data_IF_277261412086
#
_entry.id   IF_277261412086
#
_cell.length_a   1.000
_cell.length_b   1.000
_cell.length_c   1.000
_cell.angle_alpha   90.00
_cell.angle_beta   90.00
_cell.angle_gamma   90.00
#
_symmetry.space_group_name_H-M   'P 1'
#
loop_
_entity.id
_entity.type
_entity.pdbx_description
1 polymer ?
#
# COMPACT_ATOMS: atom_id res chain seq x y z
N UNK A 1 11.61 10.54 -4.55
CA UNK A 1 9.91 10.18 -4.18
C UNK A 1 9.74 9.59 -5.46
N UNK A 2 9.32 8.21 -5.40
CA UNK A 2 9.24 7.59 -6.28
C UNK A 2 7.52 8.00 -6.76
N UNK A 3 8.12 8.29 -8.84
CA UNK A 3 6.66 8.31 -9.20
C UNK A 3 6.46 7.31 -10.16
N UNK A 4 4.44 7.57 -9.73
CA UNK A 4 3.40 6.55 -9.80
C UNK A 4 4.35 5.61 -11.40
N UNK A 5 4.19 4.22 -11.17
CA UNK A 5 4.46 2.91 -12.68
C UNK A 5 3.43 2.29 -12.52
N UNK A 6 3.28 1.23 -13.60
CA UNK A 6 2.93 0.38 -14.00
C UNK A 6 1.78 -0.57 -12.97
N UNK A 7 2.71 -0.63 -11.66
CA UNK A 7 2.09 -1.52 -10.20
C UNK A 7 1.32 0.11 -9.72
N UNK A 8 1.28 1.52 -9.72
CA UNK A 8 0.84 2.30 -9.05
C UNK A 8 -0.68 2.25 -9.75
N UNK A 9 -0.39 2.15 -11.17
CA UNK A 9 -1.63 2.31 -11.93
C UNK A 9 -2.80 1.33 -11.55
N UNK A 10 -1.91 0.06 -11.62
CA UNK A 10 -3.11 -1.18 -11.50
C UNK A 10 -3.28 -1.49 -10.32
N UNK A 11 -2.74 -1.08 -9.10
CA UNK A 11 -3.34 -0.60 -7.60
C UNK A 11 -4.52 0.32 -7.63
N UNK A 12 -4.00 1.65 -8.39
CA UNK A 12 -5.52 2.75 -8.26
C UNK A 12 -6.37 2.46 -9.23
N UNK A 13 -6.55 1.38 -9.74
CA UNK A 13 -7.81 0.73 -10.87
C UNK A 13 -8.60 -0.12 -9.56
N UNK A 14 -7.88 -0.70 -8.70
CA UNK A 14 -8.81 -1.45 -7.53
C UNK A 14 -9.01 -0.87 -6.67
N UNK A 15 -8.47 0.14 -6.21
CA UNK A 15 -8.98 1.30 -5.31
C UNK A 15 -9.66 2.15 -5.23
N UNK A 16 -10.18 2.77 -6.40
CA UNK A 16 -11.07 3.24 -7.12
C UNK A 16 -12.25 2.34 -6.78
N UNK A 17 -12.23 1.23 -7.16
CA UNK A 17 -13.44 0.46 -7.45
C UNK A 17 -14.00 -0.11 -6.37
N UNK A 18 -12.77 -0.49 -5.06
CA UNK A 18 -13.19 -1.66 -3.91
C UNK A 18 -12.47 -0.88 -2.45
N UNK A 19 -12.47 0.50 -2.32
CA UNK A 19 -11.53 0.95 -1.36
C UNK A 19 -13.19 1.54 -0.70
N UNK A 20 -13.59 1.46 0.82
CA UNK A 20 -14.56 2.00 1.35
C UNK A 20 -14.31 2.24 3.07
N UNK A 21 -15.10 3.16 3.44
CA UNK A 21 -15.15 3.65 4.77
C UNK A 21 -13.61 4.59 5.12
N UNK A 22 -13.28 4.12 6.70
CA UNK A 22 -11.77 4.76 6.66
C UNK A 22 -10.96 4.02 6.16
N UNK A 23 -9.81 4.28 5.23
CA UNK A 23 -9.00 3.84 4.17
C UNK A 23 -7.63 4.49 4.64
N UNK A 24 -6.58 3.88 5.02
CA UNK A 24 -4.96 3.92 5.14
C UNK A 24 -4.30 3.16 3.71
N UNK A 25 -3.33 4.29 3.34
CA UNK A 25 -2.12 4.02 2.17
C UNK A 25 -1.06 3.88 2.81
N UNK A 26 -0.30 2.82 3.09
CA UNK A 26 0.88 2.99 3.67
C UNK A 26 2.13 3.18 2.95
N UNK A 27 2.92 3.91 2.78
CA UNK A 27 3.97 4.04 2.06
C UNK A 27 3.34 4.84 0.64
N UNK A 28 2.42 6.01 1.30
CA UNK A 28 2.07 6.38 0.02
C UNK A 28 2.69 7.71 -0.71
N UNK A 29 3.99 7.25 -0.63
CA UNK A 29 5.10 7.99 -1.72
C UNK A 29 4.27 9.71 -2.07
N UNK A 30 3.83 9.37 -3.63
CA UNK A 30 3.52 10.34 -4.48
C UNK A 30 1.75 10.54 -3.64
N UNK A 31 1.46 9.97 -3.40
CA UNK A 31 -0.26 10.14 -2.96
C UNK A 31 -1.23 9.51 -3.87
N UNK A 32 -1.02 9.12 -4.80
CA UNK A 32 -1.60 8.59 -6.19
C UNK A 32 -2.94 7.60 -5.53
N UNK A 33 -2.61 6.95 -4.21
CA UNK A 33 -3.27 5.65 -3.97
C UNK A 33 -4.14 6.79 -3.08
N UNK A 34 -4.42 7.28 -2.40
CA UNK A 34 -4.93 8.17 -1.52
C UNK A 34 -5.54 9.35 -2.16
N UNK A 35 -5.42 9.76 -3.07
CA UNK A 35 -5.83 10.57 -3.56
C UNK A 35 -7.21 9.83 -4.44
N UNK A 36 -6.84 8.89 -5.43
CA UNK A 36 -7.62 7.43 -5.65
C UNK A 36 -8.92 7.10 -4.72
N UNK A 37 -8.41 6.83 -3.68
CA UNK A 37 -9.26 6.12 -2.59
C UNK A 37 -10.05 7.79 -2.38
N UNK A 38 -10.25 8.76 -1.89
CA UNK A 38 -10.55 10.15 -1.27
C UNK A 38 -11.45 10.38 -2.56
N UNK A 39 -11.37 10.29 -3.62
CA UNK A 39 -12.47 10.46 -4.91
C UNK A 39 -13.43 9.45 -5.16
N UNK A 40 -13.39 8.03 -4.29
CA UNK A 40 -14.83 7.22 -3.70
C UNK A 40 -16.02 8.17 -3.22
N UNK A 41 -16.34 7.64 -3.60
CA UNK A 41 -18.16 7.87 -2.41
C UNK A 41 -18.35 7.16 -1.22
N UNK A 42 -17.53 6.10 -1.74
CA UNK A 42 -17.67 5.00 -0.32
C UNK A 42 -16.78 5.46 0.70
N UNK A 43 -15.83 6.01 0.41
CA UNK A 43 -14.58 6.55 1.35
C UNK A 43 -14.95 7.67 2.08
N UNK A 44 -14.94 7.60 3.55
CA UNK A 44 -15.19 8.79 4.26
C UNK A 44 -13.73 9.39 4.30
N UNK A 45 -12.20 8.58 4.81
CA UNK A 45 -11.53 9.55 5.37
C UNK A 45 -10.30 8.45 5.17
N UNK A 46 -8.99 9.17 4.63
CA UNK A 46 -7.75 8.42 4.07
C UNK A 46 -6.88 8.99 4.98
N UNK A 47 -6.09 8.32 5.73
CA UNK A 47 -4.39 8.36 5.90
C UNK A 47 -3.63 8.06 5.52
N UNK A 48 -2.73 8.72 4.79
CA UNK A 48 -2.08 9.04 4.00
C UNK A 48 -0.65 8.81 4.46
N UNK A 49 0.49 7.67 5.07
CA UNK A 49 1.09 7.52 5.58
C UNK A 49 2.75 7.13 4.70
N UNK A 50 3.50 7.22 5.58
CA UNK A 50 4.82 7.24 4.92
C UNK A 50 6.24 7.55 5.81
N UNK A 51 7.09 6.90 5.82
CA UNK A 51 8.32 7.03 6.49
C UNK A 51 9.17 8.02 6.01
N UNK A 52 8.56 8.75 4.87
CA UNK A 52 9.77 9.71 4.14
C UNK A 52 9.07 11.28 4.60
N UNK A 53 10.00 11.88 5.55
CA UNK A 53 9.16 13.39 6.10
C UNK A 53 9.06 13.92 4.49
N UNK A 54 9.76 13.98 3.73
CA UNK A 54 9.49 14.49 2.99
C UNK A 54 8.52 14.39 1.65
N UNK A 55 8.22 13.09 1.47
CA UNK A 55 6.89 12.89 0.74
C UNK A 55 5.66 13.12 1.64
N UNK A 56 5.53 13.36 2.67
CA UNK A 56 4.63 13.65 3.78
C UNK A 56 4.61 15.32 3.42
N UNK A 57 5.97 15.65 3.34
CA UNK A 57 5.66 17.55 3.40
C UNK A 57 5.06 17.98 1.94
N UNK A 58 5.99 17.16 1.04
CA UNK A 58 5.21 17.61 -0.30
C UNK A 58 3.84 17.10 -0.17
N UNK A 59 3.29 15.99 -0.01
CA UNK A 59 1.34 15.80 0.15
C UNK A 59 0.81 16.73 0.39
N UNK A 60 1.21 17.38 2.00
CA UNK A 60 0.57 18.01 2.28
C UNK A 60 0.54 19.47 1.69
N UNK A 61 1.26 19.84 0.82
CA UNK A 61 0.63 21.01 0.17
C UNK A 61 -0.08 20.50 -1.54
N UNK A 62 -0.53 18.67 -2.13
CA UNK A 62 -1.40 18.91 -2.78
C UNK A 62 -2.76 19.45 -2.51
N UNK A 63 -3.45 19.73 -3.77
CA UNK A 63 -4.89 20.48 -3.48
C UNK A 63 -5.66 19.63 -2.71
N UNK A 64 -5.87 18.51 -3.02
CA UNK A 64 -6.34 17.04 -2.40
C UNK A 64 -6.41 16.96 -0.88
N UNK A 65 -5.16 17.40 -0.51
CA UNK A 65 -4.90 17.72 0.97
C UNK A 65 -5.54 19.09 1.80
N UNK A 66 -5.54 19.60 0.56
CA UNK A 66 -6.03 21.04 1.15
C UNK A 66 -8.01 21.53 1.40
N UNK A 67 -8.10 22.64 1.90
CA UNK A 67 -9.47 22.76 2.41
C UNK A 67 -10.31 22.28 3.48
N UNK A 68 -11.32 22.75 3.47
CA UNK A 68 -12.40 21.93 4.94
C UNK A 68 -12.89 20.88 4.84
N UNK A 69 -12.88 20.19 3.73
CA UNK A 69 -13.63 19.13 3.53
C UNK A 69 -12.81 17.87 2.75
N UNK A 70 -11.42 18.38 2.71
CA UNK A 70 -10.43 17.25 2.67
C UNK A 70 -10.70 16.14 3.25
N UNK A 71 -10.45 14.65 2.67
CA UNK A 71 -10.76 13.59 3.52
C UNK A 71 -9.12 12.63 3.64
N UNK A 72 -8.36 13.47 2.87
CA UNK A 72 -6.64 12.70 3.23
C UNK A 72 -6.02 13.57 4.37
N UNK A 73 -5.70 13.09 5.07
CA UNK A 73 -4.88 13.45 6.51
C UNK A 73 -3.48 12.82 6.31
N UNK A 74 -2.54 13.71 5.61
CA UNK A 74 -1.18 12.97 5.57
C UNK A 74 -0.47 12.76 7.06
N UNK A 75 0.53 11.38 7.52
CA UNK A 75 1.09 11.30 8.67
C UNK A 75 2.05 10.89 8.40
N UNK A 76 3.54 11.33 9.04
CA UNK A 76 4.58 10.43 9.21
C UNK A 76 4.28 9.34 9.86
N UNK A 77 5.13 7.97 9.68
CA UNK A 77 4.90 7.03 10.20
C UNK A 77 5.94 5.54 9.38
N UNK A 78 6.62 5.20 10.14
CA UNK A 78 7.47 3.84 9.60
C UNK A 78 5.53 2.69 9.63
N UNK A 79 5.33 2.60 8.99
CA UNK A 79 4.27 1.38 9.00
C UNK A 79 3.15 1.85 9.84
N UNK A 80 2.74 1.61 10.81
CA UNK A 80 1.26 1.78 11.80
C UNK A 80 2.01 2.37 12.70
N UNK A 81 3.25 2.53 12.99
CA UNK A 81 3.87 3.12 14.36
C UNK A 81 3.38 4.48 15.01
N UNK A 82 3.05 4.96 14.10
CA UNK A 82 2.52 6.52 14.65
C UNK A 82 0.78 6.26 14.42
N UNK A 83 0.33 5.04 13.72
CA UNK A 83 -1.23 4.80 13.40
C UNK A 83 -2.09 4.62 14.66
N UNK A 84 -3.04 4.93 15.12
CA UNK A 84 -4.11 4.45 15.71
C UNK A 84 -5.47 4.74 15.36
N UNK A 85 -5.85 3.32 15.84
CA UNK A 85 -7.24 2.84 15.19
C UNK A 85 -7.12 1.97 14.50
N UNK A 86 -8.97 1.27 13.67
CA UNK A 86 -8.96 0.71 12.81
C UNK A 86 -9.41 1.06 11.47
N UNK A 87 -9.28 0.25 10.36
CA UNK A 87 -9.45 0.82 8.71
C UNK A 87 -10.20 -0.04 8.17
N UNK A 88 -11.49 0.13 7.37
CA UNK A 88 -12.10 -0.79 6.42
C UNK A 88 -11.38 -1.09 5.56
N UNK A 89 -10.70 -0.17 4.38
CA UNK A 89 -9.36 -0.14 3.97
C UNK A 89 -7.84 -0.43 4.07
N UNK A 90 -7.13 -0.79 4.14
CA UNK A 90 -5.65 -0.74 3.83
C UNK A 90 -4.90 -0.92 2.34
N UNK A 91 -4.08 0.30 1.91
CA UNK A 91 -3.74 -0.09 0.73
C UNK A 91 -1.98 -0.36 1.12
N UNK A 92 -1.41 -0.55 0.39
CA UNK A 92 -0.07 -0.77 0.43
C UNK A 92 0.49 -1.28 -1.13
N UNK A 93 1.29 -0.14 -1.59
CA UNK A 93 2.47 -0.60 -2.38
C UNK A 93 3.69 -0.49 -2.44
N UNK A 94 4.21 -2.06 -1.58
CA UNK A 94 5.50 -2.06 -1.20
C UNK A 94 6.73 -1.90 -2.33
N UNK A 95 7.62 -1.42 -2.14
CA UNK A 95 8.92 -1.19 -2.55
C UNK A 95 9.41 -2.84 -2.49
N UNK A 96 9.41 -3.24 -3.64
CA UNK A 96 9.73 -4.89 -3.67
C UNK A 96 11.13 -5.14 -4.98
N UNK A 97 12.01 -4.49 -4.87
CA UNK A 97 13.13 -4.36 -5.54
C UNK A 97 14.04 -4.66 -4.01
N UNK A 98 14.94 -6.30 -4.54
CA UNK A 98 16.23 -6.56 -3.77
C UNK A 98 17.12 -5.52 -3.99
N UNK A 99 17.97 -5.28 -2.96
CA UNK A 99 18.80 -4.44 -3.08
C UNK A 99 19.66 -4.50 -4.01
N UNK A 100 20.14 -3.59 -5.37
CA UNK A 100 21.46 -3.29 -5.82
C UNK A 100 22.42 -2.13 -5.11
N UNK A 101 23.53 -3.16 -4.73
CA UNK A 101 24.92 -2.61 -4.24
C UNK A 101 24.63 -1.04 -3.99
N UNK A 102 24.57 -0.45 -4.65
CA UNK A 102 25.07 0.86 -5.13
C UNK A 102 24.41 2.10 -4.81
N UNK A 103 23.18 2.07 -4.63
CA UNK A 103 22.30 3.34 -4.22
C UNK A 103 21.61 2.73 -2.60
N UNK A 104 21.90 3.93 -1.62
CA UNK A 104 20.95 3.33 -0.60
C UNK A 104 20.24 4.95 -0.71
N UNK A 105 19.16 4.56 -1.56
CA UNK A 105 18.14 5.39 -1.42
C UNK A 105 17.06 4.44 -0.55
N UNK A 106 16.50 4.54 0.84
CA UNK A 106 16.03 3.97 1.59
C UNK A 106 14.34 3.83 1.51
N UNK A 107 14.26 4.12 0.31
CA UNK A 107 12.42 3.97 -0.34
C UNK A 107 12.29 2.90 -1.04
N UNK A 108 13.17 1.95 -1.34
CA UNK A 108 13.07 0.89 -1.97
C UNK A 108 13.40 -0.37 -1.41
N UNK A 109 13.60 -0.27 -0.28
CA UNK A 109 14.09 -1.41 0.79
C UNK A 109 12.91 -2.23 0.75
N UNK A 110 13.24 -3.53 -0.06
CA UNK A 110 12.03 -4.81 0.39
C UNK A 110 12.48 -5.26 1.13
N UNK A 111 13.88 -5.60 1.28
CA UNK A 111 14.77 -6.45 2.20
C UNK A 111 15.33 -7.64 1.53
N UNK A 112 16.62 -8.04 2.16
CA UNK A 112 17.08 -9.00 1.36
C UNK A 112 16.73 -9.74 0.17
N UNK A 113 15.37 -10.36 0.47
CA UNK A 113 14.46 -11.06 -0.78
C UNK A 113 13.30 -10.54 -0.81
N UNK A 114 13.14 -9.15 -0.50
CA UNK A 114 11.62 -8.14 -1.11
C UNK A 114 10.53 -8.71 -0.44
N UNK A 115 10.34 -9.81 0.17
CA UNK A 115 9.09 -9.83 1.05
C UNK A 115 9.05 -10.35 2.27
N UNK A 116 10.62 -9.69 2.96
CA UNK A 116 10.10 -9.14 4.76
C UNK A 116 9.63 -8.35 4.77
N UNK A 117 9.61 -7.14 4.07
CA UNK A 117 8.57 -5.78 4.38
C UNK A 117 7.05 -6.45 4.48
N UNK A 118 6.53 -7.14 3.07
CA UNK A 118 5.30 -7.26 3.39
C UNK A 118 4.96 -8.41 4.53
N UNK A 119 5.98 -9.15 5.17
CA UNK A 119 5.34 -9.93 5.88
C UNK A 119 4.89 -9.49 7.22
N UNK A 120 6.22 -8.36 7.45
CA UNK A 120 5.97 -7.46 8.90
C UNK A 120 4.99 -6.33 8.74
N UNK A 121 4.31 -5.92 7.28
CA UNK A 121 3.45 -5.31 7.47
C UNK A 121 2.15 -6.06 7.49
N UNK A 122 1.85 -7.07 7.16
CA UNK A 122 0.50 -8.08 7.13
C UNK A 122 0.48 -8.47 9.01
N UNK A 123 1.66 -8.53 9.05
CA UNK A 123 1.71 -8.75 10.72
C UNK A 123 1.16 -7.51 11.64
N UNK A 124 1.49 -6.17 11.12
CA UNK A 124 1.06 -5.25 11.71
C UNK A 124 -0.38 -4.92 11.53
N UNK A 125 -1.00 -4.96 10.23
CA UNK A 125 -2.05 -4.51 9.46
C UNK A 125 -3.11 -5.71 10.34
N UNK A 126 -3.08 -6.61 10.43
CA UNK A 126 -4.04 -7.68 11.86
C UNK A 126 -4.58 -6.80 12.63
N UNK A 127 -3.67 -6.06 13.43
CA UNK A 127 -4.30 -4.88 14.64
C UNK A 127 -4.96 -4.05 14.09
N UNK A 128 -4.73 -3.48 13.10
CA UNK A 128 -5.39 -2.03 12.26
C UNK A 128 -6.54 -2.21 11.16
N UNK A 129 -6.80 -3.81 10.97
CA UNK A 129 -7.87 -3.95 9.78
C UNK A 129 -9.79 -4.15 10.52
N UNK A 130 -10.45 -3.99 10.31
CA UNK A 130 -12.00 -3.98 10.65
C UNK A 130 -12.17 -5.24 10.65
N UNK A 131 -13.20 -6.17 11.23
CA UNK A 131 -14.02 -6.92 10.55
C UNK A 131 -14.70 -6.81 9.62
N UNK A 132 -14.62 -7.60 8.43
CA UNK A 132 -15.02 -7.15 7.02
C UNK A 132 -14.39 -6.19 6.02
N UNK A 133 -12.97 -5.26 7.01
CA UNK A 133 -12.14 -4.71 6.40
C UNK A 133 -11.31 -5.49 5.07
N UNK A 134 -10.87 -4.95 3.98
CA UNK A 134 -9.69 -5.66 3.42
C UNK A 134 -8.54 -4.41 2.98
N UNK A 135 -7.34 -5.75 2.76
CA UNK A 135 -6.11 -4.96 2.30
C UNK A 135 -5.88 -4.98 0.73
N UNK A 136 -5.73 -3.91 0.08
CA UNK A 136 -5.56 -4.17 -1.55
C UNK A 136 -3.98 -3.46 -1.76
N UNK A 137 -3.55 -4.85 -2.05
CA UNK A 137 -1.94 -4.63 -2.17
C UNK A 137 -1.11 -5.22 -3.88
N UNK A 138 -0.59 -4.42 -4.11
CA UNK A 138 0.31 -4.77 -5.47
C UNK A 138 2.03 -5.33 -4.73
N UNK A 139 2.10 -6.06 -5.63
CA UNK A 139 3.42 -6.51 -5.74
C UNK A 139 4.29 -7.09 -7.03
N UNK A 140 5.64 -7.52 -7.37
CA UNK A 140 6.19 -7.68 -8.15
C UNK A 140 6.74 -9.38 -8.35
N UNK A 141 6.81 -10.34 -9.24
CA UNK A 141 7.24 -11.60 -9.61
C UNK A 141 8.61 -11.67 -8.61
N UNK A 142 9.29 -10.77 -8.68
CA UNK A 142 10.44 -10.17 -8.49
C UNK A 142 10.34 -10.35 -6.98
N UNK A 143 9.54 -10.03 -5.87
CA UNK A 143 9.43 -10.36 -4.93
C UNK A 143 8.85 -11.65 -4.35
N UNK A 144 8.78 -12.98 -4.99
CA UNK A 144 8.54 -14.20 -4.60
C UNK A 144 7.14 -14.60 -4.46
N UNK A 145 6.15 -14.54 -5.25
CA UNK A 145 4.88 -14.91 -5.49
C UNK A 145 4.50 -16.08 -4.27
N UNK A 146 5.41 -17.06 -4.30
CA UNK A 146 4.89 -17.98 -3.34
C UNK A 146 4.99 -17.76 -1.83
N UNK A 147 6.42 -16.96 -1.89
CA UNK A 147 6.88 -16.46 -0.11
C UNK A 147 5.81 -15.71 0.24
N UNK A 148 5.05 -14.79 -0.61
CA UNK A 148 4.31 -13.59 -0.42
C UNK A 148 2.82 -14.45 -0.23
N UNK A 149 2.48 -15.56 -0.60
CA UNK A 149 1.15 -16.47 -0.57
C UNK A 149 1.40 -17.28 0.69
N UNK A 150 2.53 -17.66 0.99
CA UNK A 150 3.16 -18.27 2.30
C UNK A 150 2.81 -17.02 3.69
N UNK A 151 3.83 -15.70 3.21
CA UNK A 151 3.27 -14.85 4.49
C UNK A 151 1.75 -14.52 4.91
N UNK A 152 0.71 -14.65 3.52
CA UNK A 152 -0.31 -14.22 4.01
C UNK A 152 -1.49 -14.91 4.85
N UNK A 153 -0.87 -16.58 4.09
CA UNK A 153 -1.70 -17.77 5.01
C UNK A 153 -1.21 -17.63 6.49
N UNK A 154 0.39 -17.84 6.65
CA UNK A 154 0.99 -17.57 8.11
C UNK A 154 0.11 -16.50 8.65
N UNK A 155 -0.47 -15.69 8.61
CA UNK A 155 -0.75 -14.58 9.27
C UNK A 155 -1.82 -14.71 9.54
N UNK A 156 -2.92 -15.67 9.04
CA UNK A 156 -4.19 -16.27 8.97
C UNK A 156 -4.96 -15.55 8.18
N UNK A 157 -4.50 -14.96 7.10
CA UNK A 157 -5.32 -14.01 5.97
C UNK A 157 -5.54 -15.27 4.93
N UNK A 158 -6.64 -14.55 4.25
CA UNK A 158 -6.98 -15.13 2.61
C UNK A 158 -6.94 -14.13 1.63
N UNK A 159 -6.58 -14.90 0.51
CA UNK A 159 -6.61 -13.72 -1.01
C UNK A 159 -7.16 -13.93 -1.77
N UNK A 160 -7.43 -13.10 -2.59
CA UNK A 160 -7.99 -13.18 -4.22
C UNK A 160 -6.97 -12.53 -5.01
N UNK A 161 -6.63 -12.73 -6.46
CA UNK A 161 -6.04 -12.37 -7.47
C UNK A 161 -7.31 -11.37 -7.81
N UNK A 162 -7.27 -10.33 -8.08
CA UNK A 162 -8.05 -9.47 -8.62
C UNK A 162 -7.25 -9.10 -10.10
N UNK A 163 -6.16 -8.98 -10.56
CA UNK A 163 -5.47 -9.03 -11.83
C UNK A 163 -3.92 -9.20 -11.36
N UNK A 164 -3.26 -9.65 -12.78
CA UNK A 164 -2.01 -9.86 -13.04
C UNK A 164 -1.78 -8.78 -14.46
N UNK A 165 -0.72 -8.41 -14.43
CA UNK A 165 -0.21 -7.88 -15.63
C UNK A 165 1.21 -8.48 -16.11
N UNK A 166 1.86 -8.90 -16.79
CA UNK A 166 2.70 -9.26 -17.62
C UNK A 166 3.53 -7.82 -17.76
N UNK A 167 5.06 -7.26 -18.09
CA UNK A 167 5.80 -6.22 -17.77
C UNK A 167 6.83 -6.78 -19.30
N UNK A 168 7.69 -5.96 -19.33
CA UNK A 168 8.64 -6.10 -19.54
C UNK A 168 9.97 -7.23 -18.92
N UNK A 169 10.68 -8.17 -19.44
CA UNK A 169 11.83 -9.22 -18.79
C UNK A 169 11.12 -10.26 -18.20
N UNK A 170 9.64 -10.16 -18.70
CA UNK A 170 8.92 -11.48 -17.63
C UNK A 170 9.06 -11.52 -16.42
N UNK A 171 8.78 -10.01 -15.94
CA UNK A 171 8.03 -9.24 -14.96
C UNK A 171 6.80 -9.53 -15.27
N UNK A 172 6.12 -10.09 -13.24
CA UNK A 172 4.39 -9.76 -13.74
C UNK A 172 4.51 -9.19 -12.30
N UNK A 173 3.78 -8.54 -12.37
CA UNK A 173 2.97 -7.45 -11.20
C UNK A 173 1.22 -8.54 -10.83
N UNK A 174 0.88 -8.04 -9.48
CA UNK A 174 0.35 -9.24 -8.93
C UNK A 174 -0.68 -8.37 -7.95
N UNK A 175 -1.92 -8.17 -8.19
CA UNK A 175 -2.85 -7.54 -7.68
C UNK A 175 -3.60 -8.46 -6.86
N UNK A 176 -3.85 -7.90 -5.71
CA UNK A 176 -4.50 -8.68 -4.57
C UNK A 176 -5.53 -8.42 -3.76
N UNK A 177 -6.62 -8.50 -3.57
CA UNK A 177 -7.59 -8.25 -2.31
C UNK A 177 -7.20 -9.73 -1.40
N UNK A 178 -7.45 -9.01 0.57
CA UNK A 178 -6.68 -9.71 1.04
C UNK A 178 -7.43 -9.29 2.43
N UNK A 179 -8.20 -10.27 2.88
CA UNK A 179 -8.80 -9.95 3.91
C UNK A 179 -8.65 -11.04 5.22
N UNK A 180 -8.99 -11.54 6.19
CA UNK A 180 -9.11 -11.85 7.42
C UNK A 180 -10.15 -13.75 6.95
N UNK A 181 -8.85 -14.48 7.12
CA UNK A 181 -9.45 -15.75 6.99
C UNK A 181 -10.49 -16.51 8.10
#
# INVERSE_FOLDING_TARGET
>A
MYEPQEDSYLLLKHVKELAFGKVIDVGTGSGIQAEGAAMSPNVNQVYAVDIDEKAISELKKKEFCQGENCKVTPLHSDLFANVSGKFDTIIFNPPYLPFEDDDKDTSLDGGEQGHELIEEFLNQAKKHLTPGGLILMVFSSRTGKEEVDKAIKKQGYKHELLEQKSLAFFEELYAYRITIA
#
